data_IF_968329383929
#
_entry.id   IF_968329383929
#
_cell.length_a   1.000
_cell.length_b   1.000
_cell.length_c   1.000
_cell.angle_alpha   90.00
_cell.angle_beta   90.00
_cell.angle_gamma   90.00
#
_symmetry.space_group_name_H-M   'P 1'
#
loop_
_entity.id
_entity.type
_entity.pdbx_description
1 polymer ?
#
# COMPACT_ATOMS: atom_id res chain seq x y z
N UNK A 1 -20.81 -12.41 -18.87
CA UNK A 1 -20.46 -10.94 -19.44
C UNK A 1 -20.32 -10.00 -18.06
N UNK A 2 -19.43 -9.56 -18.54
CA UNK A 2 -19.15 -8.74 -17.07
C UNK A 2 -20.19 -7.78 -17.10
N UNK A 3 -20.38 -7.43 -15.29
CA UNK A 3 -21.91 -6.63 -15.72
C UNK A 3 -21.64 -5.10 -15.99
N UNK A 4 -20.46 -4.29 -16.63
CA UNK A 4 -20.57 -3.26 -17.23
C UNK A 4 -19.65 -3.07 -18.08
N UNK A 5 -19.59 -4.21 -19.11
CA UNK A 5 -18.75 -4.32 -20.31
C UNK A 5 -17.65 -3.28 -20.44
N UNK A 6 -17.29 -2.64 -19.05
CA UNK A 6 -16.05 -2.11 -19.36
C UNK A 6 -16.28 -0.51 -19.17
N UNK A 7 -17.47 0.00 -19.37
CA UNK A 7 -18.41 1.43 -18.59
C UNK A 7 -16.90 0.99 -17.06
N UNK A 8 -17.69 2.72 -16.90
CA UNK A 8 -17.32 3.27 -15.86
C UNK A 8 -18.33 2.68 -14.91
N UNK A 9 -18.03 2.04 -13.80
CA UNK A 9 -18.80 1.68 -12.81
C UNK A 9 -18.51 2.59 -11.30
N UNK A 10 -19.10 3.52 -11.14
CA UNK A 10 -18.79 4.16 -9.57
C UNK A 10 -19.79 3.54 -8.54
N UNK A 11 -19.38 2.96 -7.90
CA UNK A 11 -20.39 1.70 -7.21
C UNK A 11 -20.71 3.14 -6.03
N UNK A 12 -21.93 2.79 -6.21
CA UNK A 12 -22.88 4.14 -4.57
C UNK A 12 -22.43 3.99 -3.41
N UNK A 13 -22.38 4.66 -2.69
CA UNK A 13 -21.69 4.50 -1.14
C UNK A 13 -20.16 5.31 -0.99
N UNK A 14 -20.65 5.58 0.40
CA UNK A 14 -18.51 5.63 1.28
C UNK A 14 -17.91 5.05 0.44
N UNK A 15 -16.46 5.53 0.83
CA UNK A 15 -15.03 4.97 0.59
C UNK A 15 -15.04 3.74 1.55
N UNK A 16 -15.52 3.06 2.56
CA UNK A 16 -15.72 1.84 3.15
C UNK A 16 -16.31 1.15 2.25
N UNK A 17 -17.91 1.43 1.91
CA UNK A 17 -18.71 0.34 1.26
C UNK A 17 -17.93 -0.14 -0.18
N UNK A 18 -17.28 0.99 -1.04
CA UNK A 18 -16.22 0.66 -2.17
C UNK A 18 -15.12 -0.31 -2.01
N UNK A 19 -14.18 -0.42 -0.93
CA UNK A 19 -13.26 -1.32 -0.38
C UNK A 19 -12.87 -1.72 0.46
N UNK A 20 -14.49 -2.33 1.12
CA UNK A 20 -13.96 -3.24 2.38
C UNK A 20 -14.25 -4.66 2.13
N UNK A 21 -14.68 -4.70 0.53
CA UNK A 21 -14.72 -6.23 0.56
C UNK A 21 -13.60 -6.73 -0.22
N UNK A 22 -12.66 -5.57 -1.21
CA UNK A 22 -11.71 -5.95 -1.66
C UNK A 22 -10.56 -6.19 -0.49
N UNK A 23 -10.73 -5.54 0.54
CA UNK A 23 -9.82 -5.46 1.20
C UNK A 23 -9.75 -6.71 2.10
N UNK A 24 -10.64 -6.74 3.03
CA UNK A 24 -10.99 -7.97 4.58
C UNK A 24 -11.82 -9.32 3.65
N UNK A 25 -11.82 -9.26 2.40
CA UNK A 25 -13.00 -10.83 2.24
C UNK A 25 -12.03 -11.24 0.96
N UNK A 26 -11.14 -10.03 0.40
CA UNK A 26 -10.26 -10.70 -0.74
C UNK A 26 -8.41 -10.74 -0.52
N UNK A 27 -8.09 -9.48 -0.30
CA UNK A 27 -6.93 -9.25 -0.03
C UNK A 27 -6.28 -9.84 1.29
N UNK A 28 -6.93 -9.89 2.33
CA UNK A 28 -6.55 -10.42 3.99
C UNK A 28 -6.77 -11.87 3.86
N UNK A 29 -7.49 -12.39 3.31
CA UNK A 29 -7.16 -14.19 2.80
C UNK A 29 -6.29 -14.62 2.47
N UNK A 30 -5.99 -13.66 1.14
CA UNK A 30 -4.64 -14.19 -0.18
C UNK A 30 -3.81 -13.84 0.87
N UNK A 31 -3.20 -12.70 1.74
CA UNK A 31 -2.09 -12.37 1.79
C UNK A 31 -2.02 -13.64 3.41
N UNK A 32 -3.07 -14.26 3.87
CA UNK A 32 -3.39 -15.07 5.06
C UNK A 32 -2.60 -16.57 4.40
N UNK A 33 -3.23 -16.85 3.37
CA UNK A 33 -2.48 -17.70 2.50
C UNK A 33 -1.22 -18.19 2.33
N UNK A 34 -0.85 -16.61 1.55
CA UNK A 34 0.70 -16.88 1.02
C UNK A 34 1.57 -16.71 2.23
N UNK A 35 0.90 -16.47 3.28
CA UNK A 35 1.92 -16.10 4.61
C UNK A 35 2.10 -18.02 4.75
N UNK A 36 1.09 -18.21 5.30
CA UNK A 36 0.83 -20.06 5.83
C UNK A 36 1.24 -21.36 4.70
N UNK A 37 1.78 -20.71 3.64
CA UNK A 37 1.89 -21.69 2.19
C UNK A 37 3.42 -21.25 2.02
N UNK A 38 4.01 -20.11 2.24
CA UNK A 38 5.43 -19.98 0.99
C UNK A 38 5.74 -19.42 2.41
N UNK A 39 5.37 -19.06 3.08
CA UNK A 39 6.30 -18.09 4.45
C UNK A 39 6.94 -16.67 3.96
N UNK A 40 5.56 -16.01 3.25
CA UNK A 40 5.45 -14.66 2.74
C UNK A 40 5.49 -14.15 4.39
N UNK A 41 6.34 -13.08 4.92
CA UNK A 41 5.65 -11.81 5.91
C UNK A 41 4.33 -11.06 5.58
N UNK A 42 3.44 -11.31 6.46
CA UNK A 42 2.52 -10.33 5.76
C UNK A 42 2.49 -9.23 5.42
N UNK A 43 2.95 -8.77 6.61
CA UNK A 43 3.69 -6.66 7.31
C UNK A 43 4.75 -6.46 5.47
N UNK A 44 4.89 -7.78 4.87
CA UNK A 44 6.22 -7.46 3.32
C UNK A 44 4.42 -7.19 1.86
N UNK A 45 3.68 -8.00 2.71
CA UNK A 45 2.39 -7.96 1.35
C UNK A 45 1.66 -6.32 1.87
N UNK A 46 1.27 -6.74 3.16
CA UNK A 46 0.80 -4.95 3.34
C UNK A 46 1.42 -3.96 2.54
N UNK A 47 2.66 -3.67 3.03
CA UNK A 47 3.33 -2.94 2.32
C UNK A 47 3.68 -2.55 0.86
N UNK A 48 3.59 -3.97 0.16
CA UNK A 48 3.81 -4.22 -1.48
C UNK A 48 2.29 -3.52 -2.08
N UNK A 49 1.03 -3.78 -1.66
CA UNK A 49 0.05 -3.25 -1.45
C UNK A 49 -0.08 -2.10 -1.49
N UNK A 50 0.55 -1.27 -0.68
CA UNK A 50 0.46 0.34 -0.20
C UNK A 50 1.31 0.46 -1.21
N UNK A 51 2.44 -0.12 -1.40
CA UNK A 51 3.28 0.69 -2.39
C UNK A 51 2.48 0.49 -4.07
N UNK A 52 1.83 -0.26 -4.07
CA UNK A 52 1.31 -0.45 -5.35
C UNK A 52 -0.19 0.33 -5.56
N UNK A 53 -0.79 0.47 -4.34
CA UNK A 53 -2.12 1.59 -4.24
C UNK A 53 -2.22 3.08 -4.51
N UNK A 54 -0.62 3.40 -4.01
CA UNK A 54 0.09 4.95 -4.49
C UNK A 54 0.42 4.50 -5.59
N UNK A 55 1.32 3.76 -6.31
CA UNK A 55 1.93 3.91 -7.39
C UNK A 55 0.32 4.07 -8.61
N UNK A 56 -0.35 2.78 -8.34
CA UNK A 56 -1.61 2.66 -9.39
C UNK A 56 -2.37 4.07 -9.14
N UNK A 57 -2.60 4.60 -8.21
CA UNK A 57 -3.54 5.65 -7.82
C UNK A 57 -3.15 7.08 -8.75
N UNK A 58 -1.36 7.47 -8.63
CA UNK A 58 -1.04 8.08 -9.26
C UNK A 58 -0.79 8.11 -10.43
N UNK A 59 -0.79 7.11 -10.99
CA UNK A 59 -0.79 6.92 -12.74
C UNK A 59 -1.83 7.03 -13.07
N UNK A 60 -3.36 6.58 -12.24
CA UNK A 60 -4.88 6.85 -12.93
C UNK A 60 -4.80 8.23 -12.54
N UNK A 61 -4.40 8.72 -11.64
CA UNK A 61 -4.78 10.74 -11.73
C UNK A 61 -4.42 11.22 -12.56
N UNK A 62 -3.34 11.30 -13.29
CA UNK A 62 -2.44 12.07 -14.32
C UNK A 62 -3.37 11.84 -15.55
N UNK A 63 -4.51 11.19 -15.44
CA UNK A 63 -4.87 10.34 -16.84
C UNK A 63 -6.77 10.86 -16.81
N UNK A 64 -6.69 11.08 -14.88
CA UNK A 64 -8.52 11.54 -14.73
C UNK A 64 -8.70 12.94 -15.20
N UNK A 65 -9.82 13.29 -15.84
CA UNK A 65 -10.12 14.68 -15.86
C UNK A 65 -10.35 15.39 -14.27
N UNK A 66 -10.50 14.42 -12.90
CA UNK A 66 -10.76 14.75 -11.94
C UNK A 66 -10.65 13.88 -11.01
N UNK A 67 -9.57 14.19 -10.73
CA UNK A 67 -9.07 12.95 -9.51
C UNK A 67 -9.40 13.07 -8.20
N UNK A 68 -10.33 13.79 -7.76
CA UNK A 68 -10.63 14.34 -6.35
C UNK A 68 -11.33 13.12 -5.53
N UNK A 69 -11.77 12.64 -6.09
CA UNK A 69 -12.40 11.26 -5.41
C UNK A 69 -11.59 10.35 -5.23
N UNK A 70 -10.47 9.98 -6.44
CA UNK A 70 -9.54 8.55 -6.09
C UNK A 70 -8.67 8.97 -5.05
N UNK A 71 -8.11 10.31 -4.86
CA UNK A 71 -7.22 10.94 -4.09
C UNK A 71 -8.10 11.04 -2.82
N UNK A 72 -8.82 11.15 -2.64
CA UNK A 72 -10.07 11.45 -0.89
C UNK A 72 -9.91 9.86 -0.36
N UNK A 73 -10.05 8.96 -2.05
CA UNK A 73 -10.49 7.25 -1.04
C UNK A 73 -9.12 6.85 -0.59
N UNK A 74 -7.94 7.03 -1.68
CA UNK A 74 -6.72 6.60 -1.18
C UNK A 74 -6.23 7.40 0.18
N UNK A 75 -6.98 8.56 0.15
CA UNK A 75 -6.16 9.07 1.50
C UNK A 75 -6.84 8.33 2.64
N UNK A 76 -8.26 8.34 2.28
CA UNK A 76 -8.92 7.38 3.89
C UNK A 76 -8.56 6.47 3.95
N UNK A 77 -8.42 5.29 3.17
CA UNK A 77 -7.85 3.92 2.76
C UNK A 77 -6.91 3.70 3.92
N UNK A 78 -5.57 4.74 3.49
CA UNK A 78 -4.49 4.64 4.14
C UNK A 78 -4.08 5.64 5.42
N UNK A 79 -5.23 6.34 5.86
CA UNK A 79 -5.32 7.09 7.38
C UNK A 79 -6.05 6.68 8.29
N UNK A 80 -7.34 6.13 7.87
CA UNK A 80 -8.44 5.03 8.57
C UNK A 80 -7.78 4.24 9.16
N UNK A 81 -7.94 4.43 10.93
CA UNK A 81 -7.07 3.32 11.50
C UNK A 81 -8.11 2.30 11.75
N UNK A 82 -9.10 2.19 11.53
CA UNK A 82 -10.21 1.12 12.14
C UNK A 82 -11.34 1.03 10.76
N UNK A 83 -12.01 0.03 10.03
CA UNK A 83 -12.95 0.15 9.19
C UNK A 83 -14.10 -1.03 9.88
N UNK A 84 -15.13 -0.61 10.24
CA UNK A 84 -16.29 -1.11 10.83
C UNK A 84 -16.35 -1.77 12.00
N UNK A 85 -15.33 -1.48 13.49
CA UNK A 85 -14.27 -2.23 13.72
C UNK A 85 -13.27 -3.22 13.79
N UNK A 86 -12.75 -3.18 12.66
CA UNK A 86 -11.57 -4.09 12.25
C UNK A 86 -10.46 -3.24 11.84
N UNK A 87 -9.52 -3.83 12.50
CA UNK A 87 -8.06 -3.18 12.43
C UNK A 87 -7.73 -3.16 10.82
N UNK A 88 -7.49 -1.77 10.02
CA UNK A 88 -7.22 -1.53 8.84
C UNK A 88 -5.58 -1.90 8.61
N UNK A 89 -5.26 -3.02 8.22
CA UNK A 89 -4.10 -3.47 7.73
C UNK A 89 -3.18 -2.48 7.09
N UNK A 90 -3.94 -1.50 5.81
CA UNK A 90 -2.98 -0.87 5.11
C UNK A 90 -2.83 0.65 5.85
N UNK A 91 -3.80 0.90 7.20
CA UNK A 91 -2.78 2.17 7.96
C UNK A 91 -1.87 1.55 8.66
N UNK A 92 -1.80 0.69 8.93
CA UNK A 92 -0.05 0.16 9.88
C UNK A 92 0.91 -0.13 8.49
N UNK A 93 0.32 -0.90 7.51
CA UNK A 93 1.25 -0.58 6.63
C UNK A 93 2.41 0.60 5.78
N UNK A 94 1.26 1.43 5.89
CA UNK A 94 1.58 2.75 5.31
C UNK A 94 2.92 4.07 6.82
N UNK A 95 2.24 3.79 7.97
CA UNK A 95 2.94 4.28 8.85
C UNK A 95 4.16 4.05 9.10
N UNK A 96 4.28 3.11 8.67
CA UNK A 96 6.29 2.10 8.71
C UNK A 96 6.80 2.87 7.55
N UNK A 97 6.07 3.68 6.57
CA UNK A 97 6.87 4.17 5.33
C UNK A 97 7.19 5.76 5.91
N UNK A 98 8.53 6.17 5.60
CA UNK A 98 9.31 7.16 5.99
C UNK A 98 9.91 8.51 4.33
N UNK A 99 10.03 9.24 5.16
CA UNK A 99 10.27 10.33 3.79
C UNK A 99 12.10 10.46 3.52
N UNK A 100 12.41 10.19 2.29
CA UNK A 100 13.89 10.50 1.89
C UNK A 100 13.53 11.30 1.17
N UNK A 101 14.10 12.84 1.04
CA UNK A 101 13.92 14.15 0.08
C UNK A 101 12.31 13.98 -0.25
N UNK A 102 12.24 13.78 -1.57
CA UNK A 102 10.39 13.93 -2.31
C UNK A 102 10.15 12.38 -2.02
N UNK A 103 10.82 11.18 -2.16
CA UNK A 103 10.48 9.91 -1.84
C UNK A 103 9.82 9.34 -0.62
N UNK A 104 8.75 8.49 -0.85
CA UNK A 104 8.37 8.15 0.39
C UNK A 104 9.00 6.44 -0.15
N UNK A 105 9.61 6.32 1.01
CA UNK A 105 10.33 4.93 1.20
C UNK A 105 9.39 3.70 1.97
N UNK A 106 8.72 2.88 1.55
CA UNK A 106 8.33 1.90 2.09
C UNK A 106 8.84 1.37 3.58
N UNK A 107 7.92 0.74 4.18
CA UNK A 107 8.55 0.64 5.78
C UNK A 107 9.21 -1.08 5.54
N UNK A 108 9.06 -1.77 4.76
CA UNK A 108 9.31 -3.06 4.64
C UNK A 108 9.86 -3.83 3.34
N UNK A 109 10.97 -4.08 3.10
CA UNK A 109 11.54 -4.50 1.45
C UNK A 109 10.83 -5.93 1.58
N UNK A 110 10.49 -5.64 -0.32
CA UNK A 110 9.59 -6.85 -0.73
C UNK A 110 10.60 -7.75 -1.78
N UNK A 111 12.09 -7.96 -1.23
CA UNK A 111 12.98 -8.64 -1.69
C UNK A 111 13.15 -8.72 -3.21
N UNK A 112 12.92 -7.90 -4.19
CA UNK A 112 13.01 -8.03 -5.33
C UNK A 112 14.43 -7.54 -5.98
N UNK A 113 14.58 -7.08 -5.46
CA UNK A 113 16.10 -6.88 -5.54
C UNK A 113 17.57 -8.22 -5.38
N UNK A 114 16.83 -8.90 -4.93
CA UNK A 114 17.42 -10.30 -4.63
C UNK A 114 16.68 -11.45 -6.20
N UNK A 115 15.93 -10.85 -6.32
CA UNK A 115 16.35 -11.39 -8.21
C UNK A 115 17.70 -11.14 -8.98
N UNK A 116 17.79 -12.25 -9.63
CA UNK A 116 18.78 -12.02 -10.45
C UNK A 116 18.58 -11.14 -11.70
N UNK A 117 18.03 -10.77 -12.16
CA UNK A 117 17.98 -9.42 -12.85
C UNK A 117 17.46 -8.28 -12.78
N UNK A 118 16.94 -8.13 -11.51
CA UNK A 118 15.83 -6.85 -10.62
C UNK A 118 16.92 -6.27 -9.76
N UNK A 119 16.92 -5.21 -9.56
CA UNK A 119 17.68 -3.69 -9.21
C UNK A 119 16.58 -3.61 -8.04
N UNK A 120 16.96 -2.57 -7.20
CA UNK A 120 16.30 -1.98 -5.84
C UNK A 120 15.39 -1.63 -6.59
N UNK A 121 13.92 -1.46 -5.79
CA UNK A 121 13.21 -0.36 -6.37
C UNK A 121 13.75 1.35 -5.57
N UNK A 122 13.09 2.17 -6.27
CA UNK A 122 13.18 3.68 -6.07
C UNK A 122 12.57 3.95 -4.64
N UNK A 123 12.04 3.41 -4.08
CA UNK A 123 11.19 3.10 -2.84
C UNK A 123 11.50 1.79 -1.76
N UNK A 124 13.16 1.60 -2.42
CA UNK A 124 12.91 0.46 -1.36
C UNK A 124 14.03 0.75 0.34
N UNK A 125 13.50 0.15 0.68
CA UNK A 125 14.27 0.69 2.48
C UNK A 125 15.67 -0.09 2.60
N UNK A 126 16.09 -0.89 1.52
CA UNK A 126 17.22 -1.54 1.66
C UNK A 126 18.60 -0.83 0.83
N UNK A 127 17.89 0.54 0.13
CA UNK A 127 19.03 1.41 -0.89
C UNK A 127 19.91 1.88 0.41
N UNK A 128 21.39 2.52 0.07
CA UNK A 128 22.08 2.85 1.08
C UNK A 128 21.34 4.55 1.47
N UNK A 129 21.38 4.94 0.99
CA UNK A 129 20.60 6.65 1.08
C UNK A 129 19.48 6.20 2.37
N UNK A 130 18.74 5.41 2.13
CA UNK A 130 17.21 5.07 2.72
C UNK A 130 17.50 4.18 4.46
N UNK A 131 18.31 3.29 4.20
CA UNK A 131 19.10 2.49 5.34
C UNK A 131 19.87 3.74 6.47
N UNK A 132 20.92 4.72 6.36
CA UNK A 132 21.12 5.80 7.07
C UNK A 132 19.80 6.77 7.63
N UNK A 133 18.41 7.27 6.80
CA UNK A 133 17.69 8.21 7.28
C UNK A 133 16.66 7.02 8.26
N UNK A 134 16.26 5.50 7.58
CA UNK A 134 15.57 5.03 8.11
C UNK A 134 16.14 4.84 10.05
N UNK A 135 17.47 4.74 9.74
CA UNK A 135 18.24 4.76 11.50
C UNK A 135 18.07 5.79 12.43
N UNK A 136 18.34 7.15 11.76
CA UNK A 136 17.97 8.19 12.24
C UNK A 136 16.47 8.66 12.58
N UNK A 137 15.49 8.11 12.16
CA UNK A 137 14.14 8.11 12.02
C UNK A 137 13.65 7.18 13.66
N UNK A 138 14.63 5.84 13.33
CA UNK A 138 14.21 5.02 14.59
C UNK A 138 14.75 5.48 16.19
N UNK A 139 15.77 6.32 15.95
CA UNK A 139 16.48 6.79 16.80
C UNK A 139 15.67 8.30 17.76
N UNK A 140 15.00 8.77 17.03
CA UNK A 140 13.91 10.10 17.14
C UNK A 140 13.04 9.62 17.24
N UNK A 141 12.46 8.42 17.66
CA UNK A 141 11.12 7.88 18.11
C UNK A 141 11.22 7.12 19.33
N UNK A 142 12.60 6.93 19.79
CA UNK A 142 12.75 6.06 20.69
C UNK A 142 13.43 7.25 21.94
N UNK A 143 13.19 8.40 21.91
CA UNK A 143 13.39 9.71 22.90
C UNK A 143 12.27 10.45 23.10
#
# INVERSE_FOLDING_TARGET
MLAHCGEVNTPPGNTDDRYHDVIFEHFAPLHQYLSAQFGIPERVLWSSLVYRLNHLSKTIAEHLPNPAQLNQDVHWLLHTKQWRSKQNPLFKAHQKSFDVGAIRVRGDCCLMHEHPVKGYCDDCPKLPQHMIKRTSVAKSLSQ
#
